data_IF_149788751615
#
_entry.id   IF_149788751615
#
_cell.length_a   1.000
_cell.length_b   1.000
_cell.length_c   1.000
_cell.angle_alpha   90.00
_cell.angle_beta   90.00
_cell.angle_gamma   90.00
#
_symmetry.space_group_name_H-M   'P 1'
#
loop_
_entity.id
_entity.type
_entity.pdbx_description
1 polymer ?
#
# COMPACT_ATOMS: atom_id res chain seq x y z
N UNK A 1 27.88 10.81 -6.53
CA UNK A 1 27.61 11.56 -7.66
C UNK A 1 26.35 12.68 -7.52
N UNK A 2 26.39 13.46 -8.04
CA UNK A 2 26.03 14.93 -8.18
C UNK A 2 24.84 14.67 -9.51
N UNK A 3 23.66 14.69 -9.08
CA UNK A 3 22.62 14.67 -10.00
C UNK A 3 22.61 16.03 -11.08
N UNK A 4 22.75 16.21 -12.15
CA UNK A 4 22.21 16.90 -12.88
C UNK A 4 21.38 17.34 -13.37
N UNK A 5 20.95 18.25 -12.26
CA UNK A 5 19.78 18.68 -12.80
C UNK A 5 18.45 18.53 -11.91
N UNK A 6 18.81 18.60 -10.05
CA UNK A 6 18.06 18.05 -8.82
C UNK A 6 16.63 18.91 -8.88
N UNK A 7 16.61 19.94 -9.55
CA UNK A 7 15.26 20.63 -9.74
C UNK A 7 14.57 20.27 -10.25
N UNK A 8 14.48 19.58 -11.54
CA UNK A 8 14.00 18.98 -12.72
C UNK A 8 13.18 17.50 -12.12
N UNK A 9 14.00 16.48 -11.50
CA UNK A 9 13.35 15.21 -10.66
C UNK A 9 12.39 15.73 -9.56
N UNK A 10 12.58 16.53 -8.86
CA UNK A 10 11.66 16.81 -8.02
C UNK A 10 10.34 17.55 -8.47
N UNK A 11 10.35 17.49 -9.75
CA UNK A 11 9.18 18.14 -10.68
C UNK A 11 8.52 16.71 -10.96
N UNK A 12 9.16 15.53 -10.90
CA UNK A 12 8.76 13.97 -11.65
C UNK A 12 7.52 14.06 -10.75
N UNK A 13 6.30 13.49 -11.57
CA UNK A 13 5.16 13.37 -10.20
C UNK A 13 4.45 12.21 -11.60
N UNK A 14 3.73 11.17 -10.60
CA UNK A 14 2.54 10.27 -11.13
C UNK A 14 2.01 11.15 -12.11
N UNK A 15 1.55 10.76 -13.50
CA UNK A 15 0.87 11.11 -14.07
C UNK A 15 -0.38 11.18 -13.98
N UNK A 16 -1.33 11.43 -14.79
CA UNK A 16 -2.81 11.35 -14.38
C UNK A 16 -3.54 10.03 -13.85
N UNK A 17 -4.29 10.33 -12.41
CA UNK A 17 -4.27 9.45 -11.56
C UNK A 17 -6.04 8.59 -12.96
N UNK A 18 -6.10 7.29 -12.44
CA UNK A 18 -7.06 6.93 -12.94
C UNK A 18 -8.54 7.73 -12.47
N UNK A 19 -9.52 7.67 -13.94
CA UNK A 19 -10.79 8.37 -13.98
C UNK A 19 -11.44 7.48 -12.66
N UNK A 20 -11.64 6.42 -12.55
CA UNK A 20 -12.03 5.62 -11.55
C UNK A 20 -11.98 6.19 -9.86
N UNK A 21 -10.54 6.40 -9.65
CA UNK A 21 -9.86 6.30 -8.36
C UNK A 21 -10.38 8.16 -7.70
N UNK A 22 -10.26 9.24 -8.97
CA UNK A 22 -11.06 10.36 -8.82
C UNK A 22 -12.37 10.13 -8.47
N UNK A 23 -13.34 9.23 -9.52
CA UNK A 23 -14.70 9.43 -9.36
C UNK A 23 -15.10 8.84 -8.12
N UNK A 24 -14.42 7.84 -7.06
CA UNK A 24 -14.52 7.07 -6.23
C UNK A 24 -14.33 8.17 -4.99
N UNK A 25 -13.01 8.65 -5.33
CA UNK A 25 -13.16 9.87 -4.31
C UNK A 25 -13.88 10.82 -4.04
N UNK A 26 -14.87 11.47 -4.88
CA UNK A 26 -15.69 12.70 -5.46
C UNK A 26 -17.10 11.78 -4.33
N UNK A 27 -17.47 10.75 -5.37
CA UNK A 27 -18.54 10.08 -5.03
C UNK A 27 -18.57 10.34 -3.43
N UNK A 28 -17.50 9.42 -2.43
CA UNK A 28 -17.39 8.78 -0.98
C UNK A 28 -17.12 10.12 -0.09
N UNK A 29 -16.53 11.34 -0.61
CA UNK A 29 -16.24 12.30 0.29
C UNK A 29 -17.29 12.50 1.21
N UNK A 30 -18.16 12.95 0.89
CA UNK A 30 -19.35 12.91 1.81
C UNK A 30 -20.11 12.09 2.92
N UNK A 31 -19.87 10.63 2.32
CA UNK A 31 -20.29 9.75 2.72
C UNK A 31 -19.75 9.42 4.13
N UNK A 32 -20.24 9.37 5.63
CA UNK A 32 -19.71 8.91 6.45
C UNK A 32 -19.89 7.28 6.65
N UNK A 33 -20.56 6.48 6.10
CA UNK A 33 -20.41 5.21 6.12
C UNK A 33 -19.33 5.12 5.40
N UNK A 34 -18.10 5.60 4.93
CA UNK A 34 -16.74 5.28 4.63
C UNK A 34 -15.64 6.01 5.02
N UNK A 35 -14.79 5.35 5.41
CA UNK A 35 -13.31 6.29 6.02
C UNK A 35 -13.09 7.51 5.62
N UNK A 36 -13.32 7.41 4.19
CA UNK A 36 -12.55 9.01 3.60
C UNK A 36 -13.43 10.14 4.40
N UNK A 37 -15.15 9.93 4.37
CA UNK A 37 -16.15 10.91 5.05
C UNK A 37 -16.02 10.76 6.44
N UNK A 38 -16.08 10.03 6.97
CA UNK A 38 -15.52 9.92 8.43
C UNK A 38 -14.19 10.61 8.39
N UNK A 39 -12.93 10.66 8.08
CA UNK A 39 -11.47 11.38 8.04
C UNK A 39 -12.14 12.79 8.01
N UNK A 40 -12.54 13.03 6.85
CA UNK A 40 -12.48 14.61 6.42
C UNK A 40 -13.69 15.36 7.40
N UNK A 41 -14.95 14.78 8.18
CA UNK A 41 -15.22 15.17 8.84
C UNK A 41 -14.74 15.47 10.28
N UNK A 42 -13.65 14.37 10.89
CA UNK A 42 -13.33 14.43 12.04
C UNK A 42 -12.20 15.64 11.76
N UNK A 43 -11.47 16.47 10.75
CA UNK A 43 -10.54 17.20 10.44
C UNK A 43 -9.31 16.50 11.45
N UNK A 44 -9.19 15.13 11.45
CA UNK A 44 -7.54 14.67 11.57
C UNK A 44 -6.30 15.23 10.89
N UNK A 45 -5.15 15.01 10.85
CA UNK A 45 -4.66 14.87 10.17
C UNK A 45 -4.16 13.40 9.90
N UNK A 46 -3.33 13.33 8.72
CA UNK A 46 -2.92 12.12 8.54
C UNK A 46 -1.55 11.34 9.58
N UNK A 47 -1.35 10.51 9.96
CA UNK A 47 -0.24 10.14 10.75
C UNK A 47 0.93 9.79 9.82
N UNK A 48 1.38 10.06 8.61
CA UNK A 48 2.54 9.84 7.74
C UNK A 48 2.84 11.59 7.47
N UNK A 49 4.21 11.02 7.07
CA UNK A 49 5.01 11.96 6.83
C UNK A 49 5.00 12.30 5.39
N UNK A 50 5.52 13.51 4.47
CA UNK A 50 5.56 13.37 2.56
C UNK A 50 6.93 12.73 2.35
N UNK A 51 6.39 12.11 1.63
CA UNK A 51 7.88 10.93 0.67
C UNK A 51 9.22 11.50 0.70
N UNK A 52 10.41 11.71 0.74
CA UNK A 52 11.07 11.96 0.64
C UNK A 52 11.44 12.40 -1.13
N UNK A 53 11.97 13.84 -1.25
CA UNK A 53 12.39 14.57 -2.51
C UNK A 53 12.77 13.57 -3.43
N UNK A 54 12.32 13.17 -4.66
CA UNK A 54 12.84 12.46 -5.86
C UNK A 54 14.62 12.55 -6.12
N UNK A 55 14.85 14.04 -5.88
CA UNK A 55 16.50 14.22 -5.70
C UNK A 55 17.49 13.83 -4.77
N UNK A 56 16.50 13.48 -3.79
CA UNK A 56 17.26 13.21 -1.94
C UNK A 56 17.99 12.31 -2.28
N UNK A 57 19.30 12.29 -1.26
CA UNK A 57 20.23 10.91 -0.31
C UNK A 57 19.32 10.14 -0.56
N UNK A 58 18.27 9.92 0.60
CA UNK A 58 17.62 8.95 1.10
C UNK A 58 16.77 8.30 0.14
N UNK A 59 16.30 8.92 -1.25
CA UNK A 59 15.47 8.23 -2.19
C UNK A 59 16.68 7.43 -3.27
N UNK A 60 17.97 8.16 -3.30
CA UNK A 60 18.45 7.23 -3.90
C UNK A 60 19.01 5.75 -3.17
N UNK A 61 19.44 5.79 -2.17
CA UNK A 61 19.40 4.86 -1.02
C UNK A 61 18.53 3.85 -0.91
N UNK A 62 17.34 4.62 -1.06
CA UNK A 62 16.10 3.69 -0.97
C UNK A 62 15.77 3.07 -2.36
N UNK A 63 16.18 3.37 -3.29
CA UNK A 63 15.97 2.94 -4.33
C UNK A 63 17.18 1.41 -4.60
N UNK A 64 18.49 1.63 -4.26
CA UNK A 64 19.23 1.11 -4.10
C UNK A 64 18.60 -0.69 -3.29
N UNK A 65 18.69 0.11 -2.23
CA UNK A 65 17.72 -0.86 -1.40
C UNK A 65 16.74 -1.88 -2.13
N UNK A 66 15.78 -1.37 -2.69
CA UNK A 66 15.05 -1.69 -3.51
C UNK A 66 15.54 -2.99 -4.70
N UNK A 67 16.20 -2.23 -4.90
CA UNK A 67 17.49 -3.18 -6.11
C UNK A 67 18.20 -4.61 -5.77
N UNK A 68 18.23 -3.98 -4.46
CA UNK A 68 19.40 -5.29 -3.64
C UNK A 68 18.08 -6.46 -3.38
N UNK A 69 16.80 -5.99 -2.98
CA UNK A 69 16.04 -6.62 -2.37
C UNK A 69 15.26 -7.64 -3.46
N UNK A 70 15.57 -7.08 -4.61
CA UNK A 70 14.77 -7.32 -5.82
C UNK A 70 16.01 -8.69 -6.27
N UNK A 71 16.65 -8.98 -5.94
CA UNK A 71 18.34 -9.34 -6.47
C UNK A 71 18.24 -10.55 -5.66
N UNK A 72 18.13 -10.19 -4.36
CA UNK A 72 18.44 -10.83 -3.36
C UNK A 72 17.07 -12.08 -2.49
N UNK A 73 15.88 -11.47 -3.12
CA UNK A 73 14.46 -12.27 -2.44
C UNK A 73 14.89 -13.66 -3.59
N UNK A 74 14.60 -14.58 -2.36
CA UNK A 74 14.01 -16.05 -2.68
C UNK A 74 13.29 -16.29 -3.60
N UNK A 75 13.68 -17.17 -4.65
CA UNK A 75 12.83 -17.47 -5.70
C UNK A 75 11.73 -18.05 -5.30
N UNK A 76 11.07 -18.44 -4.52
CA UNK A 76 9.80 -18.84 -3.88
C UNK A 76 8.94 -17.48 -3.55
N UNK A 77 9.67 -16.65 -2.48
CA UNK A 77 9.24 -15.29 -2.67
C UNK A 77 8.79 -14.48 -3.65
N UNK A 78 9.73 -14.35 -4.63
CA UNK A 78 9.50 -13.69 -5.84
C UNK A 78 8.70 -14.48 -6.63
N UNK A 79 8.38 -15.98 -6.22
CA UNK A 79 6.93 -16.19 -6.98
C UNK A 79 5.51 -15.94 -6.74
N UNK A 80 5.66 -16.03 -5.33
CA UNK A 80 4.53 -15.11 -4.28
C UNK A 80 4.32 -13.89 -4.49
N UNK A 81 5.45 -13.25 -4.73
CA UNK A 81 5.66 -11.73 -4.98
C UNK A 81 4.38 -11.12 -6.36
N UNK A 82 4.78 -12.21 -7.07
CA UNK A 82 4.54 -11.94 -8.69
C UNK A 82 2.81 -12.47 -8.76
N UNK A 83 2.25 -13.41 -7.67
CA UNK A 83 1.28 -13.82 -7.65
C UNK A 83 0.32 -12.78 -7.28
N UNK A 84 0.69 -12.00 -6.31
CA UNK A 84 -0.08 -10.60 -6.11
C UNK A 84 -0.10 -9.83 -7.26
N UNK A 85 -0.75 -9.71 -7.94
CA UNK A 85 -0.77 -8.64 -8.94
C UNK A 85 -1.55 -6.94 -8.59
N UNK A 86 -0.68 -6.38 -8.87
CA UNK A 86 -0.76 -4.76 -8.43
C UNK A 86 -2.18 -4.05 -8.61
N UNK A 87 -3.29 -4.38 -9.54
CA UNK A 87 -4.36 -4.29 -9.94
C UNK A 87 -5.51 -5.25 -9.68
N UNK A 88 -5.34 -6.69 -8.49
CA UNK A 88 -6.15 -7.22 -8.20
C UNK A 88 -5.91 -7.78 -6.70
N UNK A 89 -7.13 -7.59 -6.26
CA UNK A 89 -7.43 -7.74 -4.60
C UNK A 89 -6.70 -9.08 -4.38
N UNK A 90 -6.20 -9.08 -3.15
CA UNK A 90 -5.65 -10.81 -2.41
C UNK A 90 -6.56 -11.31 -1.50
N UNK A 91 -7.89 -11.25 -1.38
CA UNK A 91 -8.83 -11.16 -0.80
C UNK A 91 -8.83 -12.76 -0.49
N UNK A 92 -8.58 -13.81 -1.51
CA UNK A 92 -9.00 -15.06 -1.40
C UNK A 92 -8.05 -15.89 -0.40
N UNK A 93 -6.62 -15.34 -0.73
CA UNK A 93 -5.00 -15.51 0.22
C UNK A 93 -5.12 -15.03 1.74
N UNK A 94 -6.61 -13.97 1.66
CA UNK A 94 -6.81 -13.94 3.23
C UNK A 94 -7.54 -14.79 3.63
N UNK A 95 -8.70 -14.57 3.33
CA UNK A 95 -9.69 -15.92 3.69
C UNK A 95 -8.70 -17.09 3.74
N UNK A 96 -8.31 -18.00 3.09
CA UNK A 96 -7.82 -19.39 2.63
C UNK A 96 -6.52 -19.20 4.09
N UNK A 97 -6.09 -17.96 4.01
CA UNK A 97 -4.75 -17.71 5.77
C UNK A 97 -5.85 -17.58 6.61
N UNK A 98 -6.91 -17.07 7.23
CA UNK A 98 -7.25 -16.73 8.07
C UNK A 98 -7.93 -17.91 8.88
N UNK A 99 -8.54 -18.49 7.52
CA UNK A 99 -9.37 -19.91 8.24
C UNK A 99 -8.09 -20.98 8.77
N UNK A 100 -7.14 -21.12 7.95
CA UNK A 100 -6.16 -22.04 8.55
C UNK A 100 -5.83 -22.05 9.89
N UNK A 101 -5.34 -21.00 10.02
CA UNK A 101 -4.79 -20.31 11.64
C UNK A 101 -6.13 -20.45 12.92
N UNK A 102 -7.30 -19.92 12.64
CA UNK A 102 -8.27 -19.99 13.52
C UNK A 102 -9.85 -21.21 13.61
N UNK A 103 -9.59 -21.56 12.50
CA UNK A 103 -10.55 -22.57 12.19
C UNK A 103 -11.98 -22.21 12.18
N UNK A 104 -11.84 -20.75 11.26
CA UNK A 104 -13.62 -20.29 11.02
C UNK A 104 -13.51 -19.76 9.82
N UNK A 105 -14.74 -19.61 9.34
CA UNK A 105 -15.05 -19.64 7.85
C UNK A 105 -15.15 -18.62 6.88
N UNK A 106 -14.01 -17.51 7.41
CA UNK A 106 -14.03 -16.52 6.40
C UNK A 106 -14.18 -16.75 4.74
N UNK A 107 -14.59 -15.96 4.13
CA UNK A 107 -14.50 -15.58 2.71
C UNK A 107 -14.22 -14.51 1.84
N UNK A 108 -13.85 -13.92 1.16
CA UNK A 108 -13.18 -13.51 0.02
C UNK A 108 -14.09 -12.25 0.24
N UNK A 109 -15.81 -11.74 0.20
CA UNK A 109 -16.56 -10.87 0.51
C UNK A 109 -16.63 -10.59 1.81
N UNK A 110 -15.97 -10.94 2.93
CA UNK A 110 -15.56 -10.71 4.11
C UNK A 110 -14.91 -9.53 4.49
N UNK A 111 -13.18 -9.93 3.44
CA UNK A 111 -12.63 -8.95 3.02
C UNK A 111 -12.80 -7.86 2.37
N UNK A 112 -13.67 -8.32 1.26
CA UNK A 112 -14.16 -7.05 0.20
C UNK A 112 -15.01 -5.81 0.94
N UNK A 113 -15.86 -6.13 1.91
CA UNK A 113 -16.62 -5.61 2.41
C UNK A 113 -15.79 -4.55 3.45
N UNK A 114 -14.72 -4.51 4.24
CA UNK A 114 -14.36 -4.44 4.71
C UNK A 114 -13.14 -2.92 3.72
N UNK A 115 -12.63 -3.13 2.61
CA UNK A 115 -12.12 -2.79 1.58
C UNK A 115 -12.65 -1.52 1.03
N UNK A 116 -13.93 -2.19 0.65
CA UNK A 116 -15.21 -0.63 -0.08
C UNK A 116 -15.37 0.15 0.56
N UNK A 117 -15.22 -0.02 2.22
CA UNK A 117 -15.36 1.00 3.24
C UNK A 117 -14.17 1.98 2.96
N UNK A 118 -12.67 1.52 2.67
CA UNK A 118 -11.95 1.79 2.33
C UNK A 118 -10.94 2.40 1.57
N UNK A 119 -11.46 2.49 0.47
CA UNK A 119 -10.89 2.29 -1.12
C UNK A 119 -10.70 3.90 -1.32
N UNK A 120 -11.43 4.55 -1.10
CA UNK A 120 -11.92 6.39 -1.20
C UNK A 120 -10.79 6.73 -0.76
N UNK A 121 -10.26 6.58 0.47
CA UNK A 121 -9.11 7.19 1.92
C UNK A 121 -8.17 6.97 1.34
N UNK A 122 -7.50 5.53 0.74
CA UNK A 122 -6.15 5.17 0.10
C UNK A 122 -6.26 6.03 -0.97
N UNK A 123 -7.03 6.03 -1.73
CA UNK A 123 -7.11 6.73 -3.26
C UNK A 123 -6.70 8.43 -2.91
N UNK A 124 -7.78 8.50 -2.20
CA UNK A 124 -7.47 10.57 -1.55
C UNK A 124 -5.78 10.79 -1.02
N UNK A 125 -5.64 10.01 -0.16
CA UNK A 125 -4.01 10.18 -0.31
C UNK A 125 -3.09 10.15 -1.13
N UNK A 126 -3.17 9.22 -2.13
CA UNK A 126 -2.62 9.05 -3.66
C UNK A 126 -2.58 9.99 -4.21
N UNK A 127 -3.63 10.57 -4.34
CA UNK A 127 -3.91 11.95 -5.48
C UNK A 127 -3.21 13.34 -4.75
N UNK A 128 -3.20 13.29 -3.20
CA UNK A 128 -2.02 14.39 -2.74
C UNK A 128 -0.83 14.06 -3.02
N UNK A 129 -0.08 12.90 -3.16
CA UNK A 129 1.09 13.03 -3.18
C UNK A 129 1.53 12.29 -4.43
N UNK A 130 1.09 12.48 -5.31
CA UNK A 130 1.35 11.60 -6.73
C UNK A 130 3.04 11.57 -6.89
N UNK A 131 3.54 10.60 -5.70
CA UNK A 131 4.81 9.86 -6.00
C UNK A 131 5.04 8.82 -7.07
N UNK A 132 6.03 9.27 -7.84
CA UNK A 132 6.58 8.16 -8.71
C UNK A 132 7.19 6.93 -7.99
N UNK A 133 6.96 5.47 -8.82
CA UNK A 133 7.01 4.23 -8.62
C UNK A 133 8.77 4.25 -8.62
N UNK A 134 9.36 3.10 -7.57
CA UNK A 134 11.03 2.67 -8.12
C UNK A 134 11.21 2.48 -9.32
N UNK A 135 10.59 1.86 -10.18
CA UNK A 135 10.49 1.14 -11.78
C UNK A 135 10.76 2.69 -12.73
N UNK A 136 9.65 3.33 -12.35
CA UNK A 136 9.49 4.85 -12.61
C UNK A 136 11.02 5.86 -12.47
N UNK A 137 10.76 6.11 -11.27
CA UNK A 137 12.05 7.14 -11.00
C UNK A 137 13.50 6.65 -10.83
N UNK A 138 13.50 5.18 -10.81
CA UNK A 138 15.11 4.42 -11.02
C UNK A 138 16.13 4.86 -11.97
N UNK A 139 15.45 4.79 -13.71
CA UNK A 139 16.36 5.25 -14.70
C UNK A 139 16.93 6.58 -14.44
N UNK A 140 16.06 7.83 -14.27
CA UNK A 140 16.15 9.00 -13.85
C UNK A 140 17.31 9.41 -12.86
N UNK A 141 17.65 8.54 -11.82
CA UNK A 141 18.51 8.56 -10.81
C UNK A 141 19.87 7.67 -10.67
N UNK A 142 19.84 6.53 -12.01
CA UNK A 142 20.60 5.53 -12.42
C UNK A 142 20.57 4.08 -11.87
N UNK A 143 19.70 4.32 -11.30
CA UNK A 143 19.31 2.88 -10.57
C UNK A 143 18.74 2.00 -11.52
N UNK A 144 19.29 0.97 -11.86
CA UNK A 144 18.39 0.07 -13.02
C UNK A 144 16.86 -0.44 -12.30
N UNK A 145 15.85 -0.19 -12.23
CA UNK A 145 14.85 -1.13 -11.75
C UNK A 145 13.67 -1.58 -12.30
N UNK A 146 13.75 -2.69 -12.63
CA UNK A 146 12.31 -3.43 -13.65
C UNK A 146 11.44 -3.85 -12.68
N UNK A 147 10.13 -3.54 -13.09
CA UNK A 147 9.18 -4.47 -12.18
C UNK A 147 8.99 -5.28 -13.16
N UNK A 148 8.46 -6.64 -12.53
CA UNK A 148 8.35 -8.30 -12.65
C UNK A 148 6.92 -8.48 -12.55
N UNK A 149 5.83 -7.38 -12.52
CA UNK A 149 4.24 -7.39 -12.39
C UNK A 149 3.60 -6.49 -13.81
N UNK A 150 2.40 -6.50 -13.31
CA UNK A 150 1.61 -5.42 -14.49
C UNK A 150 1.75 -4.39 -14.09
N UNK A 151 1.53 -3.12 -14.50
CA UNK A 151 1.61 -1.48 -13.86
C UNK A 151 0.70 -1.35 -13.14
N UNK A 152 1.13 -0.87 -12.09
CA UNK A 152 0.38 -0.34 -10.91
C UNK A 152 -1.01 1.32 -11.48
N UNK A 153 -1.93 1.09 -11.53
CA UNK A 153 -2.32 2.25 -12.20
C UNK A 153 -2.85 3.42 -11.30
N UNK A 154 -1.98 3.81 -10.32
CA UNK A 154 -2.12 4.35 -9.27
C UNK A 154 -0.67 4.92 -8.76
N UNK A 155 -0.10 6.50 -8.72
CA UNK A 155 0.81 6.57 -7.43
C UNK A 155 1.53 5.78 -6.48
N UNK A 156 3.35 5.69 -6.26
CA UNK A 156 3.55 4.91 -5.40
C UNK A 156 2.83 4.83 -3.69
N UNK A 157 3.06 6.11 -3.29
CA UNK A 157 3.01 6.30 -2.16
C UNK A 157 1.47 6.90 -1.44
N UNK A 158 0.73 6.53 -0.42
CA UNK A 158 1.16 4.78 0.21
C UNK A 158 0.82 3.96 -0.60
N UNK A 159 1.45 2.51 -0.33
CA UNK A 159 1.75 1.05 -0.82
C UNK A 159 0.08 0.69 -0.45
N UNK A 160 -1.09 0.63 -1.04
CA UNK A 160 -2.21 0.34 -0.69
C UNK A 160 -2.40 -1.24 -0.67
N UNK A 161 -2.12 -1.90 -1.36
CA UNK A 161 -1.56 -3.72 -0.52
C UNK A 161 -1.09 -3.85 0.74
N UNK A 162 -0.09 -2.90 1.55
CA UNK A 162 0.19 -2.57 2.72
C UNK A 162 -0.81 -2.31 3.67
N UNK A 163 -1.23 -1.44 3.17
CA UNK A 163 -2.80 -0.71 3.81
C UNK A 163 -3.78 -1.52 4.41
N UNK A 164 -4.29 -2.12 2.63
CA UNK A 164 -4.94 -3.24 2.81
C UNK A 164 -4.95 -4.19 4.06
N UNK A 165 -3.52 -4.74 3.64
CA UNK A 165 -2.61 -6.34 4.44
C UNK A 165 -2.85 -6.08 5.82
N UNK A 166 -2.19 -4.63 6.50
CA UNK A 166 -2.33 -4.08 7.52
C UNK A 166 -3.69 -3.75 8.46
N UNK A 167 -4.61 -3.05 7.78
CA UNK A 167 -6.39 -3.10 7.78
C UNK A 167 -6.70 -4.73 8.08
N UNK A 168 -6.32 -6.09 7.43
CA UNK A 168 -7.20 -6.93 7.10
C UNK A 168 -5.87 -7.31 8.67
N UNK A 169 -4.79 -7.39 8.78
CA UNK A 169 -4.42 -8.20 10.25
C UNK A 169 -4.72 -7.64 11.27
N UNK A 170 -4.73 -6.08 11.83
CA UNK A 170 -5.45 -5.60 12.72
C UNK A 170 -6.74 -6.05 13.14
N UNK A 171 -7.89 -5.65 12.53
CA UNK A 171 -9.17 -6.43 12.56
C UNK A 171 -9.00 -8.13 13.27
N UNK A 172 -8.49 -9.05 12.01
CA UNK A 172 -8.28 -10.13 12.53
C UNK A 172 -7.75 -10.04 14.11
N UNK A 173 -6.40 -9.54 14.26
CA UNK A 173 -5.84 -9.38 15.43
C UNK A 173 -6.86 -9.15 17.02
N UNK A 174 -7.82 -8.03 16.52
CA UNK A 174 -8.88 -7.87 17.50
C UNK A 174 -9.82 -9.07 17.74
N UNK A 175 -10.18 -9.68 17.02
CA UNK A 175 -11.09 -10.98 16.47
C UNK A 175 -10.34 -12.39 17.18
N UNK A 176 -9.07 -12.47 17.00
CA UNK A 176 -8.09 -13.62 17.06
C UNK A 176 -6.65 -12.63 18.08
N UNK A 177 -6.89 -12.61 19.40
CA UNK A 177 -5.95 -12.29 19.76
C UNK A 177 -4.25 -13.00 19.78
N UNK A 178 -5.03 -14.25 20.07
CA UNK A 178 -3.95 -15.45 20.29
C UNK A 178 -2.91 -15.47 18.96
N UNK A 179 -3.30 -15.26 17.62
CA UNK A 179 -3.23 -15.79 16.73
C UNK A 179 -2.30 -14.20 15.82
N UNK A 180 -2.68 -12.97 16.56
CA UNK A 180 -2.14 -11.62 16.10
C UNK A 180 -0.85 -11.98 15.75
N UNK A 181 0.44 -12.26 16.02
CA UNK A 181 1.61 -12.83 15.49
C UNK A 181 1.59 -13.08 13.56
N UNK A 182 0.80 -13.99 13.68
CA UNK A 182 1.03 -15.02 12.38
C UNK A 182 -0.12 -13.91 11.01
N UNK A 183 -1.15 -13.22 11.44
CA UNK A 183 -1.45 -11.82 10.91
C UNK A 183 -0.60 -10.87 10.86
N UNK A 184 0.27 -10.46 11.07
CA UNK A 184 0.88 -9.41 11.47
C UNK A 184 2.33 -10.02 10.74
N UNK A 185 2.74 -10.94 10.62
CA UNK A 185 3.52 -11.83 9.72
C UNK A 185 3.46 -11.53 7.88
N UNK A 186 2.42 -11.79 7.77
CA UNK A 186 1.15 -12.39 6.13
C UNK A 186 1.06 -10.63 6.23
N UNK A 187 0.94 -10.25 6.68
CA UNK A 187 0.92 -8.40 6.44
C UNK A 187 2.41 -7.90 5.80
N UNK A 188 3.51 -8.21 6.43
CA UNK A 188 4.48 -7.64 6.33
C UNK A 188 5.22 -8.00 5.02
N UNK A 189 4.53 -9.88 4.94
CA UNK A 189 4.69 -10.63 3.85
C UNK A 189 4.21 -9.95 2.47
N UNK A 190 2.87 -9.65 2.84
CA UNK A 190 2.39 -8.45 1.58
C UNK A 190 3.30 -7.79 0.95
N UNK A 191 3.69 -6.97 2.79
CA UNK A 191 3.97 -5.72 1.98
C UNK A 191 5.49 -5.51 1.23
N UNK A 192 6.47 -6.17 1.97
CA UNK A 192 7.93 -6.35 1.11
C UNK A 192 7.71 -6.95 -0.01
N UNK A 193 6.39 -7.89 -0.22
CA UNK A 193 6.14 -8.28 -1.94
C UNK A 193 6.41 -7.67 -2.74
N UNK A 194 5.62 -6.10 -2.37
CA UNK A 194 5.63 -5.24 -3.71
C UNK A 194 6.98 -3.87 -3.39
N UNK A 195 8.04 -4.41 -2.72
CA UNK A 195 9.11 -4.07 -3.08
C UNK A 195 10.18 -4.79 -3.90
N UNK A 196 10.24 -6.63 -3.67
CA UNK A 196 10.55 -7.60 -4.58
C UNK A 196 10.19 -7.56 -6.38
N UNK A 197 8.49 -7.38 -6.40
CA UNK A 197 8.53 -6.78 -7.67
C UNK A 197 8.78 -5.58 -7.85
N UNK A 198 9.73 -4.27 -7.05
CA UNK A 198 9.98 -3.30 -7.80
C UNK A 198 9.01 -2.05 -8.09
N UNK A 199 7.74 -2.17 -7.21
CA UNK A 199 6.62 -1.29 -7.19
C UNK A 199 6.07 -0.62 -6.07
N UNK A 200 7.17 -0.49 -4.96
CA UNK A 200 7.19 0.43 -3.88
C UNK A 200 8.42 0.40 -3.25
N UNK A 201 8.74 1.72 -2.93
CA UNK A 201 9.89 1.96 -1.90
C UNK A 201 9.17 1.54 -0.31
N UNK A 202 10.47 1.44 0.46
CA UNK A 202 9.87 0.85 2.12
C UNK A 202 9.12 2.02 2.93
N UNK A 203 9.51 3.25 2.80
CA UNK A 203 8.73 3.83 2.79
C UNK A 203 7.44 4.32 2.62
N UNK A 204 6.85 3.82 0.84
CA UNK A 204 5.68 3.66 1.28
C UNK A 204 4.79 2.38 1.39
N UNK A 205 5.50 1.64 2.32
CA UNK A 205 5.00 0.27 3.07
C UNK A 205 5.05 0.76 4.42
N UNK A 206 5.49 1.59 5.08
CA UNK A 206 5.66 2.36 6.33
C UNK A 206 4.40 3.33 6.45
N UNK A 207 4.26 4.38 5.33
CA UNK A 207 3.18 4.86 5.01
C UNK A 207 1.51 4.06 5.16
N UNK A 208 1.36 2.73 4.35
CA UNK A 208 0.58 2.28 3.92
C UNK A 208 0.20 1.80 5.84
N UNK A 209 1.06 0.55 6.04
CA UNK A 209 1.19 0.41 7.56
C UNK A 209 0.41 1.35 8.60
N UNK A 210 1.12 2.45 8.66
CA UNK A 210 0.42 3.86 9.56
C UNK A 210 -1.01 4.10 9.40
N UNK A 211 -1.18 4.14 8.14
CA UNK A 211 -2.64 4.25 8.07
C UNK A 211 -3.85 3.61 8.09
N UNK A 212 -3.17 2.21 8.37
CA UNK A 212 -4.04 0.90 9.04
C UNK A 212 -3.92 0.69 10.17
N UNK A 213 -3.16 1.10 10.87
CA UNK A 213 -3.18 1.39 11.73
C UNK A 213 -4.00 2.59 12.43
N UNK A 214 -3.92 4.16 11.75
CA UNK A 214 -4.62 5.00 12.07
C UNK A 214 -6.39 4.30 12.06
N UNK A 215 -6.51 3.93 10.84
CA UNK A 215 -8.33 3.82 11.02
C UNK A 215 -8.64 2.70 11.63
N UNK A 216 -8.23 2.02 11.94
CA UNK A 216 -8.65 0.70 12.69
C UNK A 216 -8.87 1.43 14.39
N UNK A 217 -7.98 2.11 14.50
CA UNK A 217 -8.07 2.63 15.96
C UNK A 217 -8.43 3.48 16.12
N UNK A 218 -9.43 4.16 14.60
CA UNK A 218 -10.46 5.05 15.05
C UNK A 218 -11.60 4.39 14.91
N UNK A 219 -12.18 3.15 15.33
CA UNK A 219 -12.54 2.39 15.03
C UNK A 219 -13.53 3.15 13.43
N UNK A 220 -12.97 3.39 12.67
CA UNK A 220 -13.73 3.56 11.28
C UNK A 220 -14.30 3.09 10.19
N UNK A 221 -14.07 1.46 10.66
CA UNK A 221 -14.16 0.11 9.64
C UNK A 221 -15.57 -0.43 10.56
N UNK A 222 -16.70 -0.56 9.91
CA UNK A 222 -17.44 -1.60 10.34
C UNK A 222 -16.97 -2.86 9.97
N UNK A 223 -17.01 -3.55 10.73
CA UNK A 223 -16.50 -4.36 10.90
C UNK A 223 -17.64 -6.04 10.30
N UNK A 224 -17.70 -6.61 9.27
CA UNK A 224 -18.98 -7.56 8.54
C UNK A 224 -18.97 -8.63 9.66
N UNK A 225 -20.34 -9.73 10.10
CA UNK A 225 -20.34 -10.09 10.77
C UNK A 225 -20.07 -11.43 10.26
#
# INVERSE_FOLDING_TARGET
MKFKNSKSLDKLTHQTPPKSAVARVEKQKNNTSYVLGKFLKSRSKLPIKNPPANSSKKTLKDAQNVLKTMQTAPELFVKFSKAIDPNKPHYQMWANFANSVTGEKYNEEWFRKIIRQTDSFIDYVKLQYKRLRPFQLGPAIGVNIKKTVTDPLTAGYPSAHTFEAYVFARILSQLHPQHAQAFEEVAETVAVSRVVVGVHFYDDLEAGKKLAEFVVRKSWIDVPE
#
